data_IF_425429139602
#
_entry.id   IF_425429139602
#
_cell.length_a   1.000
_cell.length_b   1.000
_cell.length_c   1.000
_cell.angle_alpha   90.00
_cell.angle_beta   90.00
_cell.angle_gamma   90.00
#
_symmetry.space_group_name_H-M   'P 1'
#
loop_
_entity.id
_entity.type
_entity.pdbx_description
1 polymer ?
#
# COMPACT_ATOMS: atom_id res chain seq x y z
N UNK A 1 -18.83 -16.34 13.34
CA UNK A 1 -17.38 -15.96 12.96
C UNK A 1 -16.87 -14.79 13.61
N UNK A 2 -16.02 -14.97 14.46
CA UNK A 2 -15.28 -13.99 14.98
C UNK A 2 -13.80 -12.91 13.74
N UNK A 3 -14.45 -12.03 14.05
CA UNK A 3 -14.31 -11.06 12.89
C UNK A 3 -12.75 -10.61 13.41
N UNK A 4 -12.03 -11.28 12.37
CA UNK A 4 -10.25 -10.97 11.93
C UNK A 4 -9.69 -9.69 12.01
N UNK A 5 -9.03 -9.20 12.43
CA UNK A 5 -8.21 -7.92 12.66
C UNK A 5 -7.76 -8.17 10.86
N UNK A 6 -7.40 -7.00 9.54
CA UNK A 6 -7.28 -6.53 8.75
C UNK A 6 -5.85 -6.36 8.30
N UNK A 7 -4.93 -7.04 7.66
CA UNK A 7 -3.62 -6.60 7.36
C UNK A 7 -3.27 -6.21 6.15
N UNK A 8 -3.05 -4.95 5.57
CA UNK A 8 -2.77 -4.39 4.18
C UNK A 8 -1.70 -3.93 4.07
N UNK A 9 -0.79 -4.89 2.77
CA UNK A 9 0.16 -4.40 2.57
C UNK A 9 0.26 -3.88 1.05
N UNK A 10 0.77 -2.53 1.01
CA UNK A 10 1.10 -2.16 -0.34
C UNK A 10 3.20 -2.63 -0.89
N UNK A 11 2.62 -3.94 -1.97
CA UNK A 11 3.57 -4.76 -2.12
C UNK A 11 4.24 -4.16 -3.31
N UNK A 12 5.92 -3.65 -4.12
CA UNK A 12 6.19 -3.50 -4.72
C UNK A 12 7.48 -4.69 -5.02
N UNK A 13 6.83 -5.96 -5.51
CA UNK A 13 7.50 -7.28 -5.81
C UNK A 13 9.02 -7.16 -6.56
N UNK A 14 9.10 -6.07 -7.71
CA UNK A 14 9.61 -5.45 -8.28
C UNK A 14 11.05 -5.18 -7.48
N UNK A 15 11.20 -4.02 -6.79
CA UNK A 15 11.24 -3.53 -5.53
C UNK A 15 11.78 -4.46 -4.57
N UNK A 16 11.36 -5.60 -4.25
CA UNK A 16 11.78 -6.12 -3.20
C UNK A 16 12.71 -7.29 -3.97
N UNK A 17 12.42 -7.57 -4.75
CA UNK A 17 13.62 -8.51 -5.79
C UNK A 17 14.33 -7.66 -6.22
N UNK A 18 14.80 -6.85 -5.94
CA UNK A 18 15.84 -5.73 -6.26
C UNK A 18 16.47 -5.95 -4.72
N UNK A 19 15.85 -5.11 -3.88
CA UNK A 19 16.50 -4.59 -2.53
C UNK A 19 16.85 -5.27 -2.03
N UNK A 20 16.29 -6.54 -1.41
CA UNK A 20 16.24 -7.53 -0.24
C UNK A 20 17.51 -8.78 -0.64
N UNK A 21 18.21 -8.94 0.04
CA UNK A 21 18.80 -10.21 0.05
C UNK A 21 18.08 -11.25 0.20
N UNK A 22 18.50 -12.55 -0.02
CA UNK A 22 17.96 -13.86 -0.02
C UNK A 22 17.19 -14.37 1.36
N UNK A 23 17.87 -14.19 2.21
CA UNK A 23 17.99 -14.22 4.15
C UNK A 23 16.91 -13.00 4.27
N UNK A 24 16.41 -11.88 3.42
CA UNK A 24 15.52 -10.87 4.12
C UNK A 24 14.34 -11.36 3.34
N UNK A 25 14.86 -11.88 2.45
CA UNK A 25 12.86 -12.27 1.63
C UNK A 25 12.49 -13.51 2.31
N UNK A 26 13.48 -14.07 2.69
CA UNK A 26 12.73 -15.34 3.50
C UNK A 26 12.35 -14.89 4.99
N UNK A 27 12.85 -13.69 5.61
CA UNK A 27 11.87 -13.04 6.71
C UNK A 27 10.98 -12.73 6.70
N UNK A 28 10.59 -12.05 5.22
CA UNK A 28 9.38 -11.53 4.77
C UNK A 28 8.47 -12.34 4.61
N UNK A 29 8.96 -13.36 4.01
CA UNK A 29 7.69 -14.30 3.59
C UNK A 29 7.49 -15.21 4.94
N UNK A 30 8.29 -15.59 6.10
CA UNK A 30 8.34 -16.06 7.16
C UNK A 30 7.28 -15.04 8.00
N UNK A 31 7.36 -13.67 8.07
CA UNK A 31 6.37 -13.29 9.03
C UNK A 31 5.09 -12.79 8.17
N UNK A 32 5.04 -12.67 6.49
CA UNK A 32 3.91 -12.69 5.65
C UNK A 32 2.84 -14.40 6.28
N UNK A 33 4.13 -15.26 6.39
CA UNK A 33 3.09 -16.25 6.62
C UNK A 33 2.15 -16.67 7.84
N UNK A 34 2.72 -16.12 8.97
CA UNK A 34 2.49 -15.84 10.55
C UNK A 34 1.33 -15.01 10.31
N UNK A 35 1.41 -13.80 9.87
CA UNK A 35 0.18 -13.18 9.67
C UNK A 35 -0.72 -13.62 9.04
N UNK A 36 -0.92 -13.76 7.71
CA UNK A 36 -1.75 -14.40 7.17
C UNK A 36 -2.80 -15.87 7.67
N UNK A 37 -2.14 -16.27 9.11
CA UNK A 37 -2.45 -17.52 9.73
C UNK A 37 -3.63 -16.90 11.23
N UNK A 38 -3.46 -15.50 11.32
CA UNK A 38 -4.40 -14.97 12.30
C UNK A 38 -5.14 -13.79 11.63
N UNK A 39 -4.96 -13.33 10.64
CA UNK A 39 -5.75 -12.27 10.06
C UNK A 39 -6.09 -11.88 8.44
N UNK A 40 -7.13 -11.78 8.56
CA UNK A 40 -7.42 -11.02 7.09
C UNK A 40 -5.89 -10.34 6.39
N UNK A 41 -5.09 -11.14 5.45
CA UNK A 41 -4.26 -10.85 4.73
C UNK A 41 -4.41 -10.18 3.40
N UNK A 42 -4.08 -9.11 3.37
CA UNK A 42 -4.50 -8.40 1.73
C UNK A 42 -3.07 -7.61 1.19
N UNK A 43 -2.48 -8.70 0.11
CA UNK A 43 -1.37 -7.70 -0.76
C UNK A 43 -1.87 -7.16 -1.86
N UNK A 44 -1.54 -5.83 -2.00
CA UNK A 44 -2.03 -4.92 -2.85
C UNK A 44 -0.66 -4.92 -3.97
N UNK A 45 -0.73 -4.63 -5.37
CA UNK A 45 -0.20 -4.68 -5.64
C UNK A 45 -0.21 -3.89 -7.43
N UNK A 46 0.92 -3.28 -8.04
CA UNK A 46 0.19 -3.07 -9.02
C UNK A 46 1.41 -3.26 -10.06
N UNK A 47 2.39 -4.63 -9.50
CA UNK A 47 2.96 -5.37 -10.68
C UNK A 47 2.35 -6.28 -11.27
N UNK A 48 2.66 -6.53 -12.39
CA UNK A 48 2.03 -7.82 -13.54
C UNK A 48 1.80 -8.38 -12.56
N UNK A 49 0.33 -9.66 -13.05
CA UNK A 49 0.22 -10.83 -12.61
C UNK A 49 1.23 -11.87 -12.71
N UNK A 50 1.71 -12.31 -13.90
CA UNK A 50 3.01 -13.03 -14.33
C UNK A 50 3.93 -13.22 -13.50
N UNK A 51 4.50 -11.56 -13.38
CA UNK A 51 5.44 -11.63 -12.60
C UNK A 51 5.18 -12.18 -11.32
N UNK A 52 4.46 -11.20 -10.15
CA UNK A 52 3.86 -11.75 -8.79
C UNK A 52 3.52 -13.55 -8.88
N UNK A 53 2.98 -14.15 -9.87
CA UNK A 53 3.01 -15.20 -9.42
C UNK A 53 4.02 -15.98 -9.15
N UNK A 54 5.01 -15.64 -10.19
CA UNK A 54 6.68 -16.77 -9.30
C UNK A 54 6.92 -16.14 -8.41
N UNK A 55 6.35 -15.02 -7.67
CA UNK A 55 6.72 -14.91 -5.74
C UNK A 55 5.72 -15.92 -5.09
N UNK A 56 4.53 -15.58 -5.45
CA UNK A 56 3.57 -15.97 -5.31
C UNK A 56 3.30 -17.71 -4.85
N UNK A 57 4.19 -18.51 -6.11
CA UNK A 57 4.35 -19.96 -6.10
C UNK A 57 5.32 -20.42 -4.72
N UNK A 58 6.54 -19.49 -4.95
CA UNK A 58 7.57 -19.81 -3.70
C UNK A 58 7.14 -19.47 -2.33
N UNK A 59 6.71 -18.57 -2.14
CA UNK A 59 6.36 -17.98 -0.68
C UNK A 59 4.89 -18.82 -0.24
N UNK A 60 4.04 -19.67 -0.90
CA UNK A 60 3.45 -20.70 -0.56
C UNK A 60 2.14 -20.09 0.49
N UNK A 61 2.08 -19.10 0.72
CA UNK A 61 1.16 -18.81 1.98
C UNK A 61 -0.17 -19.27 2.24
N UNK A 62 -0.70 -19.76 3.26
CA UNK A 62 -1.64 -20.27 3.49
C UNK A 62 -3.19 -19.88 3.21
N UNK A 63 -3.12 -18.62 3.11
CA UNK A 63 -4.25 -18.21 3.55
C UNK A 63 -4.29 -16.15 2.79
N UNK A 64 -5.21 -15.13 3.01
CA UNK A 64 -4.95 -14.23 2.39
C UNK A 64 -5.54 -13.92 0.81
N UNK A 65 -5.45 -12.72 0.37
CA UNK A 65 -5.70 -12.10 -0.86
C UNK A 65 -4.30 -11.55 -1.32
N UNK A 66 -4.48 -11.59 -3.07
CA UNK A 66 -3.73 -10.78 -3.87
C UNK A 66 -4.82 -9.90 -4.45
N UNK A 67 -4.32 -8.43 -4.63
CA UNK A 67 -5.07 -7.64 -5.07
C UNK A 67 -4.67 -6.98 -5.84
N UNK A 68 -4.54 -6.83 -7.38
CA UNK A 68 -4.16 -6.07 -8.31
C UNK A 68 -4.71 -4.76 -9.01
N UNK A 69 -3.79 -4.18 -9.21
CA UNK A 69 -4.12 -2.80 -10.32
C UNK A 69 -5.11 -2.13 -9.57
N UNK A 70 -5.11 -2.14 -8.19
CA UNK A 70 -5.78 -1.11 -6.96
C UNK A 70 -6.96 -1.56 -7.14
N UNK A 71 -7.37 -3.21 -7.24
CA UNK A 71 -8.45 -3.73 -7.35
C UNK A 71 -9.37 -4.12 -8.24
N UNK A 72 -8.47 -4.04 -9.17
CA UNK A 72 -9.11 -4.50 -10.80
C UNK A 72 -9.03 -5.93 -11.00
N UNK A 73 -8.33 -6.54 -10.05
CA UNK A 73 -8.48 -8.40 -10.32
C UNK A 73 -7.57 -8.84 -8.77
N UNK A 74 -8.49 -9.72 -8.08
CA UNK A 74 -8.18 -10.46 -6.80
C UNK A 74 -8.51 -11.68 -6.98
N UNK A 75 -6.97 -12.40 -6.09
CA UNK A 75 -7.01 -13.41 -6.16
C UNK A 75 -6.93 -14.25 -4.85
N UNK A 76 -8.06 -15.29 -4.30
CA UNK A 76 -7.62 -16.11 -2.83
C UNK A 76 -5.96 -16.80 -3.16
N UNK A 77 -5.42 -16.64 -2.21
CA UNK A 77 -3.57 -17.03 -1.98
C UNK A 77 -3.71 -18.51 -2.18
N UNK A 78 -4.70 -19.13 -1.38
CA UNK A 78 -4.99 -20.55 -0.99
C UNK A 78 -4.84 -21.37 -2.23
N UNK A 79 -6.36 -21.00 -2.64
CA UNK A 79 -7.04 -22.16 -3.63
C UNK A 79 -6.32 -21.16 -4.88
N UNK A 80 -5.90 -19.87 -5.32
CA UNK A 80 -5.68 -19.84 -6.49
C UNK A 80 -6.45 -18.81 -7.27
N UNK A 81 -7.70 -19.31 -6.93
CA UNK A 81 -8.90 -19.01 -7.82
C UNK A 81 -9.35 -17.19 -7.73
N UNK A 82 -9.32 -17.04 -8.42
CA UNK A 82 -10.39 -15.32 -9.35
C UNK A 82 -11.15 -15.11 -8.08
N UNK A 83 -11.65 -14.10 -7.64
CA UNK A 83 -12.72 -14.02 -6.59
C UNK A 83 -13.51 -13.07 -7.01
N UNK A 84 -12.19 -11.86 -7.97
CA UNK A 84 -13.00 -10.94 -8.09
C UNK A 84 -12.52 -9.82 -9.88
N UNK A 85 -12.61 -9.27 -10.45
CA UNK A 85 -12.69 -8.40 -11.59
C UNK A 85 -13.37 -7.45 -11.86
N UNK A 86 -12.56 -6.50 -12.56
CA UNK A 86 -13.60 -5.13 -13.20
C UNK A 86 -12.39 -4.42 -13.75
N UNK A 87 -12.90 -4.50 -15.15
CA UNK A 87 -12.53 -4.08 -16.67
C UNK A 87 -12.40 -2.29 -16.42
N UNK A 88 -11.12 -1.47 -17.22
CA UNK A 88 -11.56 -0.28 -17.80
C UNK A 88 -12.43 -0.14 -18.13
N UNK A 89 -13.68 0.86 -19.08
CA UNK A 89 -14.29 0.61 -19.99
C UNK A 89 -13.49 0.62 -21.18
N UNK A 90 -14.26 0.09 -22.42
CA UNK A 90 -13.93 -0.13 -23.62
C UNK A 90 -13.70 1.61 -23.92
N UNK A 91 -14.62 2.45 -23.86
CA UNK A 91 -14.48 3.72 -24.63
C UNK A 91 -13.09 4.80 -23.86
N UNK A 92 -13.01 4.32 -22.45
CA UNK A 92 -11.74 4.99 -21.71
C UNK A 92 -10.21 4.16 -22.20
N UNK A 93 -10.25 3.07 -22.27
CA UNK A 93 -9.50 2.08 -22.85
C UNK A 93 -8.80 2.83 -24.15
N UNK A 94 -9.86 2.71 -25.33
CA UNK A 94 -9.40 3.26 -26.41
C UNK A 94 -8.99 4.40 -26.94
N UNK A 95 -10.05 5.68 -25.97
CA UNK A 95 -9.47 7.04 -26.33
C UNK A 95 -7.39 7.02 -25.30
N UNK A 96 -7.57 6.78 -23.87
CA UNK A 96 -6.40 6.73 -23.12
C UNK A 96 -5.13 6.34 -24.35
N UNK A 97 -5.24 5.12 -25.08
CA UNK A 97 -4.38 4.55 -25.92
C UNK A 97 -4.03 4.91 -27.08
N UNK A 98 -5.37 5.52 -27.53
CA UNK A 98 -5.22 6.41 -29.11
C UNK A 98 -4.12 7.73 -29.07
N UNK A 99 -4.61 8.57 -27.98
CA UNK A 99 -3.69 9.60 -27.22
C UNK A 99 -2.51 9.48 -26.94
N UNK A 100 -2.05 8.20 -26.36
CA UNK A 100 -0.71 7.49 -26.04
C UNK A 100 -0.09 7.01 -27.67
N UNK A 101 -0.35 6.49 -28.25
CA UNK A 101 0.25 6.00 -29.30
C UNK A 101 0.36 7.33 -30.52
N UNK A 102 -0.78 8.95 -30.74
CA UNK A 102 -0.61 9.81 -31.33
C UNK A 102 0.41 10.29 -30.95
N UNK A 103 0.78 10.56 -29.59
CA UNK A 103 1.77 11.47 -29.12
C UNK A 103 3.30 10.62 -28.62
N UNK A 104 3.08 9.73 -28.82
CA UNK A 104 4.58 8.98 -28.57
C UNK A 104 5.00 8.55 -27.51
N UNK A 105 3.85 8.33 -26.48
CA UNK A 105 3.91 7.82 -25.27
C UNK A 105 4.09 6.53 -24.70
N UNK A 106 5.16 6.20 -24.30
CA UNK A 106 5.03 4.63 -23.70
C UNK A 106 3.80 4.45 -22.78
N UNK A 107 3.48 3.01 -22.94
CA UNK A 107 1.98 2.63 -22.24
C UNK A 107 2.56 1.05 -22.03
N UNK A 108 1.89 0.47 -21.40
CA UNK A 108 1.46 -0.65 -20.54
C UNK A 108 0.41 -0.77 -20.63
N UNK A 109 -0.32 -1.76 -21.50
CA UNK A 109 -1.43 -2.64 -21.17
C UNK A 109 -1.57 -3.57 -20.29
N UNK A 110 -2.36 -3.80 -19.02
CA UNK A 110 -3.09 -5.29 -18.30
C UNK A 110 -3.94 -5.78 -18.55
N UNK A 111 -3.80 -7.27 -19.20
CA UNK A 111 -5.31 -7.93 -19.77
C UNK A 111 -5.44 -8.91 -18.86
N UNK A 112 -7.15 -8.94 -18.66
CA UNK A 112 -8.07 -9.79 -18.23
C UNK A 112 -7.19 -11.01 -17.79
N UNK A 113 -6.24 -11.60 -19.65
CA UNK A 113 -5.70 -13.19 -19.29
C UNK A 113 -4.28 -12.77 -18.93
N UNK A 114 -4.32 -11.95 -17.81
CA UNK A 114 -2.98 -11.86 -17.25
C UNK A 114 -1.26 -11.73 -18.09
N UNK A 115 -1.52 -11.49 -19.20
CA UNK A 115 -0.81 -10.82 -19.95
C UNK A 115 -0.52 -8.95 -20.17
N UNK A 116 0.53 -8.67 -20.28
CA UNK A 116 0.75 -7.23 -19.94
C UNK A 116 1.57 -7.02 -21.68
N UNK A 117 0.86 -6.07 -22.05
CA UNK A 117 1.31 -5.20 -23.54
C UNK A 117 1.94 -4.32 -23.50
N UNK A 118 3.39 -3.68 -24.43
CA UNK A 118 3.57 -1.87 -24.07
C UNK A 118 3.99 -1.93 -25.48
N UNK A 119 3.87 -0.62 -25.58
CA UNK A 119 3.86 0.12 -26.85
C UNK A 119 4.76 1.54 -26.37
N UNK A 120 5.90 1.86 -27.68
CA UNK A 120 7.09 3.05 -27.00
C UNK A 120 8.10 1.96 -26.46
N UNK A 121 8.71 3.22 -25.09
CA UNK A 121 9.74 2.23 -24.99
C UNK A 121 9.48 0.95 -24.02
N UNK A 122 10.47 0.26 -24.54
CA UNK A 122 10.56 -1.08 -23.20
C UNK A 122 11.60 -0.98 -22.13
N UNK A 123 11.33 -0.02 -21.83
CA UNK A 123 12.28 -0.07 -20.09
C UNK A 123 12.49 -0.66 -19.59
N UNK A 124 13.30 -1.67 -19.93
CA UNK A 124 14.47 -2.31 -18.64
C UNK A 124 15.63 -1.75 -19.45
N UNK A 125 16.34 -0.49 -19.09
CA UNK A 125 17.27 -0.23 -19.95
C UNK A 125 18.28 -0.06 -17.92
N UNK A 126 18.74 -1.58 -17.57
CA UNK A 126 19.42 -1.71 -16.95
C UNK A 126 20.53 -1.33 -16.24
N UNK A 127 21.01 -0.53 -17.07
CA UNK A 127 21.81 0.61 -16.34
C UNK A 127 21.87 1.24 -15.66
N UNK A 128 20.61 1.83 -15.13
CA UNK A 128 20.57 2.52 -14.00
C UNK A 128 20.49 1.62 -12.49
N UNK A 129 20.47 0.61 -12.85
CA UNK A 129 20.39 -0.47 -11.64
C UNK A 129 21.26 -1.38 -11.43
N UNK A 130 22.26 -1.32 -12.11
CA UNK A 130 23.56 -2.67 -11.85
C UNK A 130 24.42 -2.33 -10.58
N UNK A 131 24.15 -1.34 -10.00
CA UNK A 131 24.53 -1.34 -8.26
C UNK A 131 23.94 -2.69 -7.51
N UNK A 132 24.77 -3.71 -7.34
CA UNK A 132 24.33 -4.46 -6.30
C UNK A 132 23.94 -6.31 -6.87
N UNK A 133 24.31 -6.85 -6.02
CA UNK A 133 24.97 -8.19 -6.56
C UNK A 133 23.49 -9.11 -6.96
N UNK A 134 23.32 -9.69 -7.84
CA UNK A 134 22.00 -10.23 -8.64
C UNK A 134 22.33 -11.78 -8.77
N UNK A 135 21.32 -12.64 -7.74
CA UNK A 135 21.28 -14.07 -7.50
C UNK A 135 19.91 -14.84 -7.79
N UNK A 136 19.27 -13.87 -7.98
CA UNK A 136 18.00 -13.48 -8.86
C UNK A 136 18.61 -13.51 -10.43
N UNK A 137 18.70 -14.42 -11.48
CA UNK A 137 18.84 -14.20 -12.57
C UNK A 137 17.63 -12.57 -13.04
N UNK A 138 17.86 -11.88 -13.25
CA UNK A 138 17.05 -10.40 -13.74
C UNK A 138 15.85 -11.36 -14.19
N UNK A 139 15.05 -10.97 -13.34
CA UNK A 139 13.31 -11.80 -14.08
C UNK A 139 13.10 -9.93 -15.18
N UNK A 140 13.77 -10.26 -15.94
CA UNK A 140 13.08 -9.30 -17.21
C UNK A 140 11.65 -9.36 -17.31
N UNK A 141 10.92 -8.69 -17.24
CA UNK A 141 9.92 -8.60 -17.33
C UNK A 141 9.28 -7.86 -18.60
N UNK A 142 9.36 -9.27 -19.81
CA UNK A 142 9.01 -9.04 -21.04
C UNK A 142 7.67 -8.57 -21.02
N UNK A 143 7.27 -7.39 -21.70
CA UNK A 143 5.90 -6.76 -22.36
C UNK A 143 5.99 -7.37 -23.73
N UNK A 144 5.05 -7.96 -24.19
CA UNK A 144 4.50 -8.09 -25.43
C UNK A 144 4.66 -7.05 -25.80
N UNK A 145 5.80 -7.00 -27.21
CA UNK A 145 5.61 -5.26 -27.38
C UNK A 145 4.72 -5.16 -28.86
N UNK A 146 4.52 -4.14 -28.54
CA UNK A 146 3.46 -3.61 -29.70
C UNK A 146 4.47 -2.42 -30.31
N UNK A 147 3.92 -2.59 -31.87
CA UNK A 147 5.00 -1.34 -32.90
C UNK A 147 3.70 -0.71 -33.36
N UNK A 148 2.73 -1.49 -33.95
CA UNK A 148 1.77 -0.91 -34.68
C UNK A 148 0.55 -0.73 -34.25
N UNK A 149 -0.44 0.67 -34.83
CA UNK A 149 -1.68 0.47 -34.25
C UNK A 149 -2.56 -0.63 -34.59
N UNK A 150 -2.50 -1.39 -35.68
CA UNK A 150 -3.13 -2.21 -36.16
C UNK A 150 -2.96 -3.74 -34.74
N UNK A 151 -1.52 -3.73 -34.08
CA UNK A 151 -1.36 -4.72 -33.42
C UNK A 151 -2.08 -4.33 -31.81
N UNK A 152 -1.68 -2.87 -31.49
CA UNK A 152 -2.77 -2.33 -30.49
C UNK A 152 -4.13 -2.86 -30.46
N UNK A 153 -4.67 -2.32 -31.59
CA UNK A 153 -6.21 -2.65 -31.70
C UNK A 153 -6.42 -4.24 -31.72
N UNK A 154 -5.62 -4.99 -31.97
CA UNK A 154 -5.81 -6.60 -32.11
C UNK A 154 -6.08 -6.74 -30.67
N UNK A 155 -4.88 -6.01 -29.46
CA UNK A 155 -5.18 -6.52 -28.08
C UNK A 155 -6.21 -5.79 -27.43
N UNK A 156 -6.90 -4.71 -28.20
CA UNK A 156 -8.14 -4.19 -27.68
C UNK A 156 -9.53 -4.73 -27.94
N UNK A 157 -9.66 -5.28 -28.94
CA UNK A 157 -10.69 -6.44 -29.71
C UNK A 157 -10.75 -7.58 -29.07
N UNK A 158 -9.61 -8.05 -28.79
CA UNK A 158 -9.51 -9.28 -28.36
C UNK A 158 -9.30 -9.25 -26.42
N UNK A 159 -8.70 -8.39 -25.94
CA UNK A 159 -8.74 -8.89 -24.42
C UNK A 159 -9.72 -7.45 -24.01
N UNK A 160 -9.95 -7.62 -22.59
CA UNK A 160 -10.28 -6.78 -22.22
C UNK A 160 -9.16 -6.33 -20.68
N UNK A 161 -9.54 -4.80 -20.50
CA UNK A 161 -7.97 -4.17 -20.15
C UNK A 161 -8.61 -3.93 -18.59
N UNK A 162 -7.62 -4.12 -17.61
CA UNK A 162 -7.82 -4.32 -16.33
C UNK A 162 -7.07 -2.42 -16.04
N UNK A 163 -5.74 -2.35 -16.06
CA UNK A 163 -5.29 -1.10 -16.44
C UNK A 163 -4.45 -0.39 -17.28
N UNK A 164 -4.20 0.59 -17.79
CA UNK A 164 -3.12 1.57 -18.25
C UNK A 164 -2.33 1.73 -17.28
N UNK A 165 -0.75 1.48 -17.48
CA UNK A 165 0.33 2.65 -16.60
C UNK A 165 0.74 3.11 -18.07
N UNK A 166 1.01 4.77 -17.94
CA UNK A 166 1.76 5.69 -19.22
C UNK A 166 3.23 5.96 -18.22
N UNK A 167 4.41 5.36 -18.77
CA UNK A 167 5.54 5.76 -18.30
C UNK A 167 6.13 7.26 -19.06
N UNK A 168 7.04 7.40 -17.53
CA UNK A 168 7.73 8.91 -18.01
C UNK A 168 9.82 8.14 -18.14
N UNK A 169 10.45 8.37 -18.94
CA UNK A 169 12.02 8.13 -19.01
C UNK A 169 12.77 9.26 -17.89
N UNK A 170 11.76 10.29 -17.74
CA UNK A 170 12.68 11.17 -17.17
C UNK A 170 12.68 11.04 -15.84
N UNK A 171 13.57 11.24 -15.16
CA UNK A 171 13.10 11.35 -13.21
C UNK A 171 12.54 12.32 -12.96
N UNK A 172 11.96 11.90 -11.67
CA UNK A 172 10.26 12.87 -11.16
C UNK A 172 11.08 13.76 -10.68
N UNK A 173 10.76 15.37 -11.24
CA UNK A 173 10.78 16.17 -11.25
C UNK A 173 9.80 17.11 -11.40
N UNK A 174 9.58 18.63 -11.28
CA UNK A 174 8.64 19.67 -11.21
C UNK A 174 8.40 19.28 -12.63
N UNK A 175 8.91 19.14 -13.94
CA UNK A 175 8.62 19.32 -15.32
C UNK A 175 7.70 18.16 -15.53
N UNK A 176 8.00 16.98 -15.49
CA UNK A 176 7.16 15.64 -15.18
C UNK A 176 6.19 15.77 -14.69
N UNK A 177 6.08 16.36 -13.09
CA UNK A 177 4.72 16.30 -12.33
C UNK A 177 3.84 16.90 -13.49
N UNK A 178 4.23 18.79 -13.96
CA UNK A 178 3.52 19.38 -15.01
C UNK A 178 2.80 18.40 -15.64
N UNK A 179 3.94 18.00 -16.74
CA UNK A 179 3.39 17.39 -17.88
C UNK A 179 2.05 15.36 -17.54
N UNK A 180 2.51 15.28 -16.71
CA UNK A 180 1.37 14.45 -15.69
C UNK A 180 0.02 14.91 -15.55
N UNK A 181 0.02 16.20 -15.03
CA UNK A 181 -1.17 16.81 -14.48
C UNK A 181 -1.50 17.42 -16.07
N UNK A 182 -0.93 18.06 -16.75
CA UNK A 182 -1.40 18.07 -18.51
C UNK A 182 -2.22 17.05 -18.98
N UNK A 183 -1.31 16.12 -18.87
CA UNK A 183 -2.20 14.66 -19.48
C UNK A 183 -3.38 14.56 -19.28
N UNK A 184 -3.10 14.37 -17.67
CA UNK A 184 -4.59 13.64 -16.62
C UNK A 184 -5.47 14.41 -16.60
N UNK A 185 -5.53 15.92 -16.90
CA UNK A 185 -6.54 17.08 -16.99
C UNK A 185 -6.97 16.95 -18.54
N UNK A 186 -5.95 16.48 -19.47
CA UNK A 186 -6.91 16.79 -21.07
C UNK A 186 -7.71 15.46 -21.47
N UNK A 187 -6.97 13.97 -20.23
CA UNK A 187 -7.74 12.69 -20.35
C UNK A 187 -9.37 13.36 -19.63
N UNK A 188 -9.25 13.88 -18.81
CA UNK A 188 -10.57 13.84 -17.79
C UNK A 188 -11.74 14.90 -17.92
N UNK A 189 -11.23 15.78 -19.15
CA UNK A 189 -12.07 16.30 -20.09
C UNK A 189 -13.14 15.45 -20.71
N UNK A 190 -12.67 14.52 -21.22
CA UNK A 190 -13.10 13.58 -21.64
C UNK A 190 -14.56 13.23 -21.05
N UNK A 191 -15.76 12.64 -21.88
CA UNK A 191 -16.71 12.43 -21.23
C UNK A 191 -16.80 10.58 -21.20
N UNK A 192 -15.82 9.96 -20.70
CA UNK A 192 -15.42 9.11 -19.99
C UNK A 192 -14.93 9.21 -18.10
N UNK A 193 -15.34 7.82 -17.53
CA UNK A 193 -14.72 7.88 -16.33
C UNK A 193 -13.94 6.75 -15.66
N UNK A 194 -13.24 7.07 -15.15
CA UNK A 194 -11.61 6.24 -15.19
C UNK A 194 -10.97 7.14 -13.74
N UNK A 195 -10.32 6.30 -12.76
CA UNK A 195 -9.30 6.35 -11.97
C UNK A 195 -8.12 7.29 -11.93
N UNK A 196 -7.17 7.81 -12.24
CA UNK A 196 -5.96 8.14 -11.78
C UNK A 196 -4.89 8.13 -10.48
N UNK A 197 -4.17 7.31 -10.35
CA UNK A 197 -2.92 7.15 -9.88
C UNK A 197 -2.01 7.63 -10.31
N UNK A 198 -1.14 8.37 -9.57
CA UNK A 198 0.72 8.80 -10.01
C UNK A 198 1.15 8.73 -8.97
N UNK A 199 2.35 8.30 -9.68
CA UNK A 199 3.58 8.01 -8.41
C UNK A 199 4.38 7.56 -9.33
N UNK A 200 5.77 8.39 -8.66
CA UNK A 200 7.12 9.03 -9.36
C UNK A 200 6.77 9.52 -10.50
N UNK A 201 7.46 8.74 -12.03
CA UNK A 201 7.28 8.83 -13.02
C UNK A 201 6.16 8.45 -14.14
N UNK A 202 5.47 7.76 -13.21
CA UNK A 202 4.21 7.26 -13.85
C UNK A 202 2.55 7.42 -13.49
N UNK A 203 1.60 7.55 -14.65
CA UNK A 203 0.51 7.62 -14.50
C UNK A 203 0.05 6.21 -14.48
N UNK A 204 -0.92 5.88 -13.97
CA UNK A 204 -1.82 4.74 -13.91
C UNK A 204 -3.43 5.24 -14.05
N UNK A 205 -4.10 4.31 -15.06
CA UNK A 205 -5.43 4.21 -14.71
C UNK A 205 -6.48 3.17 -14.43
N UNK A 206 -7.33 3.39 -13.86
CA UNK A 206 -8.07 2.08 -13.75
C UNK A 206 -9.98 2.26 -13.71
N UNK A 207 -10.59 1.05 -13.59
CA UNK A 207 -11.56 1.97 -13.37
C UNK A 207 -12.21 2.55 -12.60
N UNK A 208 -13.29 3.44 -12.48
CA UNK A 208 -13.62 4.07 -11.87
C UNK A 208 -13.98 3.61 -10.43
N UNK A 209 -14.35 2.76 -10.87
CA UNK A 209 -15.15 2.11 -9.40
C UNK A 209 -13.58 0.88 -8.89
N UNK A 210 -12.90 1.04 -8.97
CA UNK A 210 -11.75 0.35 -8.33
C UNK A 210 -11.18 1.01 -6.51
N UNK A 211 -11.55 0.53 -5.92
CA UNK A 211 -11.01 1.00 -4.71
C UNK A 211 -10.58 -0.04 -3.39
N UNK A 212 -8.84 -0.15 -3.16
CA UNK A 212 -8.71 -1.01 -2.09
C UNK A 212 -9.76 -1.12 -1.19
N UNK A 213 -10.28 -0.14 -0.34
CA UNK A 213 -10.76 -0.05 0.80
C UNK A 213 -12.32 -0.54 0.05
N UNK A 214 -13.04 -0.82 -0.90
CA UNK A 214 -14.55 -0.97 -1.58
C UNK A 214 -14.05 -2.83 -1.50
N UNK A 215 -12.69 -2.99 -1.86
CA UNK A 215 -12.13 -4.28 -2.33
C UNK A 215 -12.03 -5.46 -0.68
N UNK A 216 -11.84 -4.79 -0.14
CA UNK A 216 -11.54 -4.96 1.56
C UNK A 216 -13.23 -5.40 2.31
N UNK A 217 -13.87 -4.33 1.75
CA UNK A 217 -15.37 -3.88 2.20
C UNK A 217 -15.82 -5.65 1.67
N UNK A 218 -15.93 -5.61 0.47
CA UNK A 218 -16.56 -6.66 -0.65
C UNK A 218 -16.30 -8.03 0.10
N UNK A 219 -14.32 -8.52 0.60
CA UNK A 219 -14.26 -9.60 0.35
C UNK A 219 -14.58 -10.16 1.98
N UNK A 220 -14.29 -8.99 3.35
CA UNK A 220 -14.55 -9.12 4.02
C UNK A 220 -16.33 -8.89 5.02
N UNK A 221 -16.92 -8.31 3.77
CA UNK A 221 -18.40 -8.59 4.35
C UNK A 221 -18.83 -7.48 5.37
N UNK A 222 -17.50 -6.48 6.31
CA UNK A 222 -17.48 -5.68 7.39
C UNK A 222 -18.01 -4.54 7.09
N UNK A 223 -18.33 -3.59 7.70
CA UNK A 223 -19.03 -1.93 7.00
C UNK A 223 -17.77 -1.54 7.77
N UNK A 224 -17.67 -0.06 6.89
CA UNK A 224 -16.46 0.76 6.65
C UNK A 224 -16.31 0.96 8.45
N UNK A 225 -17.17 1.34 9.00
CA UNK A 225 -16.32 1.54 10.45
C UNK A 225 -16.11 0.53 11.00
N UNK A 226 -15.77 -0.79 10.27
CA UNK A 226 -15.25 -1.91 11.10
C UNK A 226 -14.21 -1.89 10.34
N UNK A 227 -14.03 -2.35 9.28
CA UNK A 227 -12.60 -1.84 8.99
C UNK A 227 -11.59 -1.04 9.35
N UNK A 228 -12.33 0.46 9.79
CA UNK A 228 -11.61 1.39 9.75
C UNK A 228 -10.95 1.09 11.30
N UNK A 229 -11.80 0.56 12.14
CA UNK A 229 -11.50 -0.26 13.39
C UNK A 229 -10.71 -1.27 13.57
N UNK A 230 -10.23 -1.84 12.33
CA UNK A 230 -9.94 -3.50 12.65
C UNK A 230 -8.54 -3.47 11.67
N UNK A 231 -8.16 -2.08 10.61
CA UNK A 231 -7.22 -2.27 9.73
C UNK A 231 -5.90 -1.37 10.16
N UNK A 232 -4.90 -2.59 9.96
CA UNK A 232 -3.52 -2.38 9.86
C UNK A 232 -2.85 -2.16 8.55
N UNK A 233 -2.70 -0.81 8.25
CA UNK A 233 -2.04 -0.73 6.98
C UNK A 233 -0.57 -0.35 6.36
N UNK A 234 -0.07 -0.92 5.70
CA UNK A 234 1.61 -1.20 5.51
C UNK A 234 1.52 -0.35 4.11
N UNK A 235 2.41 0.59 3.83
CA UNK A 235 2.72 1.24 2.60
C UNK A 235 4.82 0.94 2.70
N UNK A 236 4.86 -0.37 2.21
CA UNK A 236 6.57 -0.51 2.18
C UNK A 236 6.55 -0.15 0.50
N UNK A 237 5.47 0.57 -0.25
CA UNK A 237 5.50 0.87 -1.40
C UNK A 237 5.01 2.46 -1.58
N UNK A 238 4.87 2.57 -2.77
CA UNK A 238 3.79 4.35 -2.70
C UNK A 238 2.39 4.32 -1.69
N UNK A 239 2.09 4.78 -0.75
CA UNK A 239 1.11 4.72 -0.30
C UNK A 239 -0.41 5.29 -0.64
N UNK A 240 -1.39 4.34 -0.66
CA UNK A 240 -2.74 4.61 -1.10
C UNK A 240 -3.16 6.03 0.25
N UNK A 241 -3.13 7.02 -0.54
CA UNK A 241 -4.16 8.02 0.91
C UNK A 241 -5.28 7.60 1.59
N UNK A 242 -6.61 6.84 0.65
CA UNK A 242 -7.70 7.02 1.10
C UNK A 242 -7.37 5.29 2.19
N UNK A 243 -7.15 4.29 1.74
CA UNK A 243 -6.55 3.31 2.60
C UNK A 243 -6.09 3.60 4.02
N UNK A 244 -5.16 4.67 3.43
CA UNK A 244 -4.12 5.12 4.89
C UNK A 244 -5.23 5.72 6.07
N UNK A 245 -5.83 6.96 5.44
CA UNK A 245 -6.92 7.98 6.12
C UNK A 245 -8.28 6.76 6.68
N UNK A 246 -8.06 5.78 5.81
CA UNK A 246 -9.62 5.12 6.60
C UNK A 246 -8.79 3.52 7.73
N UNK A 247 -7.80 3.44 7.55
CA UNK A 247 -6.63 2.84 8.50
C UNK A 247 -6.95 3.41 10.30
N UNK A 248 -6.92 1.83 11.08
CA UNK A 248 -6.62 2.33 12.82
C UNK A 248 -5.28 2.35 12.69
N UNK A 249 -4.70 1.94 11.82
CA UNK A 249 -2.67 1.74 12.31
C UNK A 249 -2.36 1.83 10.97
N UNK A 250 -1.56 3.12 10.89
CA UNK A 250 -0.48 2.84 9.24
C UNK A 250 0.91 3.15 9.48
N UNK A 251 1.60 2.25 8.77
CA UNK A 251 3.41 2.16 9.11
C UNK A 251 3.19 2.18 7.53
N UNK A 252 4.39 3.52 7.02
CA UNK A 252 5.05 3.21 5.99
C UNK A 252 6.60 3.56 6.31
N UNK A 253 7.08 3.55 4.62
CA UNK A 253 8.77 3.85 4.74
C UNK A 253 9.17 5.61 4.95
N UNK A 254 9.81 5.22 5.44
CA UNK A 254 10.62 7.12 5.94
C UNK A 254 10.47 7.85 4.43
N UNK A 255 11.16 7.12 3.31
CA UNK A 255 11.04 7.36 1.77
C UNK A 255 9.93 8.73 1.49
N UNK A 256 8.88 8.23 1.83
CA UNK A 256 7.32 8.59 1.55
C UNK A 256 7.14 9.69 2.46
N UNK A 257 7.99 10.24 3.60
CA UNK A 257 7.59 10.93 4.37
C UNK A 257 6.85 12.64 3.98
N UNK A 258 7.51 13.04 2.77
CA UNK A 258 7.44 14.68 2.14
C UNK A 258 6.03 14.17 1.88
N UNK A 259 6.30 13.21 0.71
CA UNK A 259 4.63 13.59 0.54
C UNK A 259 3.59 13.20 1.49
N UNK A 260 3.40 12.28 2.40
CA UNK A 260 2.86 12.27 3.10
C UNK A 260 2.18 13.42 3.87
N UNK A 261 3.56 14.45 4.31
CA UNK A 261 3.28 15.53 5.12
C UNK A 261 2.47 16.63 4.27
N UNK A 262 2.60 16.39 2.80
CA UNK A 262 1.74 17.65 1.91
C UNK A 262 0.72 16.98 1.71
N UNK A 263 0.18 15.65 1.89
CA UNK A 263 -1.24 15.65 1.95
C UNK A 263 -2.20 14.96 3.06
N UNK A 264 -1.75 14.57 4.44
CA UNK A 264 -2.07 14.38 5.07
C UNK A 264 -1.51 15.08 6.60
N UNK A 265 -2.60 16.10 7.15
CA UNK A 265 -2.35 16.78 8.52
C UNK A 265 -2.55 15.99 9.45
N UNK A 266 -3.42 15.52 9.40
CA UNK A 266 -3.69 14.80 10.91
C UNK A 266 -3.62 13.42 11.04
N UNK A 267 -3.71 12.66 10.02
CA UNK A 267 -3.34 11.18 10.22
C UNK A 267 -2.06 10.81 9.74
N UNK A 268 -1.19 10.79 11.06
CA UNK A 268 1.04 10.68 10.34
C UNK A 268 0.83 9.05 10.44
N UNK A 269 1.57 8.19 9.87
CA UNK A 269 2.10 7.34 10.00
C UNK A 269 3.03 6.92 11.34
N UNK A 270 3.25 5.60 11.39
CA UNK A 270 4.53 5.23 12.10
C UNK A 270 5.41 4.65 11.05
N UNK A 271 7.02 5.47 11.05
CA UNK A 271 7.61 5.50 10.11
C UNK A 271 8.66 4.12 10.20
N UNK A 272 8.46 3.33 9.01
CA UNK A 272 10.08 2.82 9.38
C UNK A 272 11.24 3.13 8.57
N UNK A 273 12.23 2.59 9.00
CA UNK A 273 13.63 3.51 8.73
C UNK A 273 13.60 2.48 7.36
N UNK A 274 14.51 3.15 6.40
CA UNK A 274 15.12 3.38 5.10
C UNK A 274 15.74 1.71 4.41
N UNK A 275 15.07 1.13 4.00
CA UNK A 275 16.51 0.20 3.56
C UNK A 275 16.46 -0.76 4.12
N UNK A 276 16.00 -1.41 5.30
CA UNK A 276 16.27 -2.68 5.82
C UNK A 276 15.23 -3.48 6.48
N UNK A 277 15.16 -4.53 6.03
CA UNK A 277 14.20 -5.50 6.98
C UNK A 277 13.64 -5.19 8.50
N UNK A 278 14.55 -4.11 8.91
CA UNK A 278 14.38 -4.05 10.36
C UNK A 278 12.85 -3.76 11.15
N UNK A 279 12.15 -3.63 10.10
CA UNK A 279 10.65 -3.44 10.68
C UNK A 279 9.68 -4.71 10.61
N UNK A 280 10.27 -5.54 10.04
CA UNK A 280 10.06 -7.20 10.50
C UNK A 280 11.06 -7.31 11.74
N UNK A 281 11.60 -7.41 11.91
CA UNK A 281 11.92 -7.26 13.84
C UNK A 281 11.65 -6.43 14.50
N UNK A 282 10.88 -5.32 14.54
CA UNK A 282 9.94 -4.63 15.49
C UNK A 282 8.90 -5.09 15.26
N UNK A 283 8.18 -5.84 13.99
CA UNK A 283 6.98 -6.86 14.14
C UNK A 283 7.02 -7.95 15.35
N UNK A 284 7.78 -8.33 15.22
CA UNK A 284 7.93 -9.55 15.61
C UNK A 284 8.50 -9.22 17.36
N UNK A 285 8.84 -8.05 17.50
CA UNK A 285 8.81 -7.89 18.55
C UNK A 285 7.40 -7.14 19.68
N UNK A 286 6.98 -7.03 18.29
CA UNK A 286 4.94 -6.61 18.46
C UNK A 286 4.42 -7.31 18.06
N UNK A 287 4.16 -8.37 18.28
CA UNK A 287 3.60 -10.09 17.57
C UNK A 287 2.20 -9.87 18.41
N UNK A 288 2.09 -9.02 19.52
CA UNK A 288 1.13 -9.41 20.18
C UNK A 288 -0.15 -8.46 19.67
N UNK A 289 -0.02 -6.74 18.80
CA UNK A 289 -0.64 -6.61 17.90
C UNK A 289 -1.16 -7.23 17.09
N UNK A 290 -0.97 -8.12 16.45
CA UNK A 290 -1.18 -9.20 15.27
C UNK A 290 -1.75 -10.76 15.32
N UNK A 291 -1.04 -10.65 16.68
CA UNK A 291 -0.69 -12.36 17.34
C UNK A 291 -2.00 -12.39 17.93
N UNK A 292 -1.48 -11.87 19.88
CA UNK A 292 -2.05 -12.27 20.88
C UNK A 292 -3.39 -12.14 21.02
N UNK A 293 -4.06 -11.46 20.20
CA UNK A 293 -5.87 -11.42 20.47
C UNK A 293 -6.09 -11.80 18.80
N UNK A 294 -7.13 -12.91 18.62
CA UNK A 294 -7.21 -12.92 17.48
C UNK A 294 -8.94 -12.09 17.11
N UNK A 295 -9.14 -11.59 18.17
CA UNK A 295 -10.24 -10.59 18.31
C UNK A 295 -9.69 -9.14 18.09
N UNK A 296 -10.35 -8.94 17.36
CA UNK A 296 -10.57 -7.33 16.86
C UNK A 296 -9.97 -5.64 18.05
N UNK A 297 -9.10 -4.91 17.04
CA UNK A 297 -8.55 -4.28 18.23
C UNK A 297 -9.57 -3.23 19.44
N UNK A 298 -10.67 -3.58 19.34
CA UNK A 298 -11.28 -3.02 20.70
C UNK A 298 -10.70 -3.06 21.85
N UNK A 299 -9.57 -3.88 22.09
CA UNK A 299 -8.47 -4.34 23.12
C UNK A 299 -7.83 -3.22 23.84
N UNK A 300 -7.38 -2.16 22.95
CA UNK A 300 -7.45 -1.25 23.07
C UNK A 300 -7.96 0.22 23.63
N UNK A 301 -9.32 -0.05 23.57
CA UNK A 301 -10.10 0.56 24.23
C UNK A 301 -10.64 -0.04 25.51
N UNK A 302 -10.35 -1.53 25.98
CA UNK A 302 -10.66 -1.96 27.02
C UNK A 302 -9.49 -1.43 28.27
N UNK A 303 -7.84 -1.60 27.79
CA UNK A 303 -7.15 -0.72 28.28
C UNK A 303 -7.11 0.55 28.65
N UNK A 304 -7.57 1.27 27.70
CA UNK A 304 -7.62 2.83 27.75
C UNK A 304 -9.16 2.92 29.01
N UNK A 305 -9.99 2.48 29.10
CA UNK A 305 -11.23 2.68 29.87
C UNK A 305 -10.63 2.42 31.51
N UNK A 306 -9.55 1.59 31.52
CA UNK A 306 -8.83 1.55 32.79
C UNK A 306 -8.14 2.74 33.58
N UNK A 307 -8.45 3.69 32.53
CA UNK A 307 -7.02 5.31 32.77
C UNK A 307 -8.16 6.04 32.86
N UNK A 308 -7.74 6.53 34.31
CA UNK A 308 -8.01 8.01 34.84
C UNK A 308 -8.81 8.96 33.68
N UNK A 309 -10.21 9.00 33.57
CA UNK A 309 -10.47 10.11 32.72
C UNK A 309 -10.23 11.61 32.63
N UNK A 310 -9.54 11.87 33.70
CA UNK A 310 -9.06 13.42 33.83
C UNK A 310 -7.81 13.82 33.52
N UNK A 311 -6.79 12.81 33.25
CA UNK A 311 -5.27 12.66 32.36
C UNK A 311 -5.89 13.07 30.88
N UNK A 312 -7.27 12.10 30.73
CA UNK A 312 -7.85 12.24 28.91
C UNK A 312 -8.42 13.91 28.78
N UNK A 313 -8.90 14.88 29.66
CA UNK A 313 -9.93 15.35 29.20
C UNK A 313 -9.32 17.06 29.07
N UNK A 314 -7.41 17.11 29.66
CA UNK A 314 -6.97 18.44 29.47
C UNK A 314 -7.14 18.72 27.95
N UNK A 315 -7.68 19.77 27.55
CA UNK A 315 -7.60 20.52 26.18
C UNK A 315 -6.27 20.19 25.52
N UNK A 316 -6.29 19.84 24.59
CA UNK A 316 -4.81 19.50 23.58
C UNK A 316 -4.89 20.37 22.81
N UNK A 317 -4.08 22.01 22.76
CA UNK A 317 -3.95 22.73 22.16
C UNK A 317 -2.75 22.73 21.12
N UNK A 318 -3.23 22.34 20.18
CA UNK A 318 -1.86 22.07 18.71
C UNK A 318 -1.76 20.99 17.85
N UNK A 319 -1.76 20.92 16.93
CA UNK A 319 -2.00 19.60 15.94
C UNK A 319 -0.76 18.61 15.76
N UNK A 320 0.25 18.78 17.17
CA UNK A 320 1.21 18.32 17.64
C UNK A 320 1.53 17.49 18.63
N UNK A 321 0.29 17.02 19.07
CA UNK A 321 0.30 16.66 20.43
C UNK A 321 -0.85 15.11 20.14
N UNK A 322 0.08 14.05 20.82
CA UNK A 322 -0.93 12.54 21.12
C UNK A 322 -0.24 11.96 22.41
N UNK A 323 -0.94 10.68 22.40
CA UNK A 323 -0.72 10.04 23.46
C UNK A 323 0.25 9.08 23.51
N UNK A 324 1.33 8.87 24.25
CA UNK A 324 1.99 7.18 24.16
C UNK A 324 1.78 6.58 25.37
N UNK A 325 0.64 5.13 25.00
CA UNK A 325 0.28 4.40 25.86
C UNK A 325 1.38 3.47 25.98
N UNK A 326 2.12 3.21 26.75
CA UNK A 326 3.17 1.91 26.69
C UNK A 326 2.18 0.52 27.36
N UNK A 327 2.09 -0.42 26.03
CA UNK A 327 1.52 -1.68 26.32
C UNK A 327 1.82 -2.15 26.97
N UNK A 328 3.29 -2.23 28.06
CA UNK A 328 3.89 -3.13 28.99
C UNK A 328 3.56 -2.47 30.30
N UNK A 329 3.21 -1.73 30.52
CA UNK A 329 3.14 -1.35 31.57
C UNK A 329 1.52 -0.64 31.70
N UNK A 330 0.93 -0.03 30.76
CA UNK A 330 -0.61 0.26 30.03
C UNK A 330 -0.70 1.84 30.65
N UNK A 331 0.86 2.37 31.24
CA UNK A 331 0.96 3.61 31.33
C UNK A 331 0.43 4.72 30.13
N UNK A 332 -1.02 5.89 29.90
CA UNK A 332 -0.94 6.53 29.22
C UNK A 332 0.03 7.94 29.48
N UNK A 333 0.81 8.37 28.30
CA UNK A 333 1.63 9.66 28.99
C UNK A 333 1.00 10.80 27.69
N UNK A 334 0.74 11.84 27.79
CA UNK A 334 1.21 12.80 26.74
C UNK A 334 1.80 13.32 26.38
N UNK A 335 2.39 13.61 24.93
CA UNK A 335 3.95 13.96 24.36
C UNK A 335 3.91 14.79 23.28
N UNK A 336 4.57 15.76 22.99
CA UNK A 336 4.50 16.16 21.84
C UNK A 336 5.70 16.10 20.87
N UNK A 337 5.14 15.92 19.09
CA UNK A 337 5.85 15.45 18.46
C UNK A 337 6.77 17.04 17.77
N UNK A 338 8.04 17.14 18.47
CA UNK A 338 9.00 17.90 17.81
C UNK A 338 9.00 17.75 16.21
N UNK A 339 9.55 18.41 15.71
CA UNK A 339 9.65 18.68 13.92
C UNK A 339 11.04 17.13 14.01
N UNK A 340 11.98 17.10 14.46
CA UNK A 340 12.73 16.10 14.52
C UNK A 340 12.27 14.46 14.80
N UNK A 341 11.25 14.41 15.96
CA UNK A 341 10.91 13.30 16.19
C UNK A 341 9.74 12.63 15.53
N UNK A 342 9.59 13.52 14.83
CA UNK A 342 8.48 12.87 13.16
C UNK A 342 8.97 11.61 12.88
N UNK A 343 9.91 11.77 13.28
CA UNK A 343 10.65 10.45 13.02
C UNK A 343 11.14 9.55 13.98
N UNK A 344 10.60 8.36 14.05
CA UNK A 344 11.08 7.24 15.13
C UNK A 344 12.27 7.96 15.01
N UNK A 345 13.30 8.21 15.69
CA UNK A 345 14.79 7.79 15.80
C UNK A 345 14.43 6.43 16.53
N UNK A 346 14.90 5.38 16.71
CA UNK A 346 15.42 4.67 16.96
C UNK A 346 16.46 5.00 17.57
N UNK A 347 16.44 5.76 18.97
CA UNK A 347 17.51 6.56 19.85
C UNK A 347 18.65 4.76 19.76
N UNK A 348 19.35 5.08 18.84
CA UNK A 348 20.60 4.85 18.78
C UNK A 348 21.70 4.96 20.01
N UNK A 349 21.46 4.34 21.45
CA UNK A 349 22.32 5.02 22.51
C UNK A 349 21.50 3.61 23.20
N UNK A 350 23.00 3.15 23.42
CA UNK A 350 23.45 1.89 24.33
C UNK A 350 21.90 1.05 23.94
N UNK A 351 22.46 -0.41 23.75
CA UNK A 351 21.97 -1.88 23.55
C UNK A 351 21.07 -2.26 24.87
N UNK A 352 20.74 -1.53 25.82
CA UNK A 352 20.51 -2.10 27.06
C UNK A 352 18.81 -1.72 27.57
N UNK A 353 18.66 -0.33 27.06
CA UNK A 353 17.08 0.32 27.21
C UNK A 353 16.22 -0.76 26.26
N UNK A 354 15.53 -1.31 27.08
CA UNK A 354 14.35 -2.01 26.48
C UNK A 354 13.45 -1.60 26.19
N UNK A 355 13.01 -1.40 24.48
CA UNK A 355 12.28 -0.75 23.76
C UNK A 355 10.86 -0.59 24.60
N UNK A 356 10.47 0.50 25.08
CA UNK A 356 9.57 0.74 25.86
C UNK A 356 8.35 0.49 24.86
N UNK A 357 7.65 -0.45 25.06
CA UNK A 357 6.20 -0.93 24.29
C UNK A 357 5.51 0.33 24.08
N UNK A 358 5.36 1.18 23.03
CA UNK A 358 4.28 2.69 23.35
C UNK A 358 3.12 2.40 21.64
N UNK A 359 2.06 2.46 22.24
CA UNK A 359 1.30 3.23 21.27
C UNK A 359 1.20 4.59 20.82
N UNK A 360 1.24 4.90 20.16
CA UNK A 360 0.83 6.57 19.70
C UNK A 360 -0.63 6.79 19.53
N UNK A 361 -1.57 7.48 20.28
CA UNK A 361 -2.68 7.34 19.98
C UNK A 361 -2.99 8.87 19.68
N UNK A 362 -3.52 9.15 18.46
CA UNK A 362 -3.83 10.91 18.56
C UNK A 362 -5.13 11.29 19.35
N UNK A 363 -5.57 12.26 19.53
CA UNK A 363 -6.55 12.47 20.13
C UNK A 363 -8.35 12.09 19.48
N UNK A 364 -8.09 12.31 18.71
CA UNK A 364 -9.17 11.71 17.81
C UNK A 364 -9.56 10.02 17.94
N UNK A 365 -8.47 9.48 17.85
CA UNK A 365 -8.16 8.09 18.54
C UNK A 365 -8.77 7.73 19.69
N UNK A 366 -8.16 8.53 20.54
CA UNK A 366 -8.66 8.69 21.95
C UNK A 366 -9.98 8.64 22.20
N UNK A 367 -10.80 9.71 21.60
CA UNK A 367 -12.06 10.57 21.64
C UNK A 367 -13.02 9.17 20.85
N UNK A 368 -12.81 8.73 20.06
CA UNK A 368 -13.36 7.33 19.20
C UNK A 368 -13.37 6.14 20.41
N UNK A 369 -12.24 5.56 21.21
CA UNK A 369 -12.77 4.44 22.50
C UNK A 369 -13.08 5.06 23.14
N UNK A 370 -13.18 6.04 23.64
CA UNK A 370 -13.81 6.56 24.84
C UNK A 370 -15.47 6.86 24.71
N UNK A 371 -15.82 6.70 23.39
CA UNK A 371 -17.37 6.69 22.94
C UNK A 371 -18.07 8.34 23.35
N UNK A 372 -17.08 9.56 23.25
CA UNK A 372 -17.55 10.58 23.33
C UNK A 372 -17.73 11.16 21.55
N UNK A 373 -19.00 10.61 21.29
CA UNK A 373 -19.32 10.94 20.18
C UNK A 373 -19.70 12.52 20.43
N UNK A 374 -18.87 13.89 19.70
CA UNK A 374 -19.26 15.05 19.91
C UNK A 374 -20.69 15.21 19.10
N UNK A 375 -21.94 15.25 19.79
CA UNK A 375 -23.28 15.76 19.80
C UNK A 375 -23.07 17.29 19.78
#
# INVERSE_FOLDING_TARGET
>A
MLPEKIIALEVDFFHISQTFSAEEINKFIQILYEMSIYNNLFLFTNDSYSFVLQFLQAWNLPMGYIVFNSGACIYHLASKKKIFEKFLSKNAVVKIVRFCFFRQLSVILHTSNNLSFTFGINYLDISKYRGLAFKYKLLMFRYISLKTWGEIKEVLDNYSIYSIELLFNESADKSIERKMEIITKFLTHFDFKFKVFIVDSKIYFFSEENSKLEVIKKITSMSLDEIKRNLIYFSLSFPDSKLALNSYFWFSDTNFSEWINKKSEFNKPIYMPKGNIAWIDWWRENEYIWKDSLMRMDWISKKLKNIDSEKLKQPIIGNNNFYELNLKTGILSRKTLEDKEKRWVIKKDNWKEKLSLSLFLWPDQIDSFLGTEQK
#
